data_IF_306122226455
#
_entry.id   IF_306122226455
#
_cell.length_a   1.000
_cell.length_b   1.000
_cell.length_c   1.000
_cell.angle_alpha   90.00
_cell.angle_beta   90.00
_cell.angle_gamma   90.00
#
_symmetry.space_group_name_H-M   'P 1'
#
loop_
_entity.id
_entity.type
_entity.pdbx_description
1 polymer ?
#
# COMPACT_ATOMS: atom_id res chain seq x y z
N UNK A 1 19.55 41.92 -28.80
CA UNK A 1 19.11 42.32 -27.86
C UNK A 1 17.80 41.65 -27.43
N UNK A 2 17.94 40.98 -26.34
CA UNK A 2 18.81 40.71 -24.85
C UNK A 2 18.62 39.17 -24.87
N UNK A 3 19.27 38.59 -24.38
CA UNK A 3 18.95 37.35 -23.67
C UNK A 3 18.39 37.00 -22.24
N UNK A 4 17.57 36.23 -21.67
CA UNK A 4 17.45 35.83 -20.20
C UNK A 4 16.64 34.63 -20.50
N UNK A 5 16.80 33.44 -19.92
CA UNK A 5 17.78 33.04 -18.95
C UNK A 5 17.14 31.78 -19.10
N UNK A 6 18.67 30.74 -19.53
CA UNK A 6 18.29 29.23 -19.29
C UNK A 6 17.83 28.95 -17.41
N UNK A 7 16.47 28.31 -17.54
CA UNK A 7 16.09 27.67 -16.13
C UNK A 7 16.50 26.45 -17.14
N UNK A 8 18.32 25.57 -16.87
CA UNK A 8 18.11 24.34 -16.45
C UNK A 8 17.89 23.68 -15.17
N UNK A 9 16.56 23.12 -15.22
CA UNK A 9 16.28 22.75 -14.13
C UNK A 9 17.09 21.01 -14.10
N UNK A 10 18.27 21.57 -13.46
CA UNK A 10 19.37 20.65 -13.08
C UNK A 10 18.60 20.27 -12.03
N UNK A 11 18.18 19.41 -11.86
CA UNK A 11 18.07 18.31 -10.47
C UNK A 11 17.85 17.15 -11.01
N UNK A 12 18.54 16.29 -11.15
CA UNK A 12 18.42 14.67 -11.62
C UNK A 12 18.00 14.47 -9.86
N UNK A 13 16.10 14.83 -9.52
CA UNK A 13 15.96 14.31 -8.11
C UNK A 13 16.59 12.48 -8.35
N UNK A 14 17.37 12.42 -7.78
CA UNK A 14 17.96 10.87 -7.67
C UNK A 14 16.62 10.16 -7.53
N UNK A 15 16.09 9.18 -7.98
CA UNK A 15 15.28 8.38 -8.29
C UNK A 15 15.58 7.66 -6.58
N UNK A 16 14.73 7.98 -6.07
CA UNK A 16 13.99 7.50 -4.96
C UNK A 16 13.70 6.37 -4.94
N UNK A 17 14.28 5.27 -4.54
CA UNK A 17 13.70 3.82 -5.14
C UNK A 17 11.91 3.72 -4.60
N UNK A 18 12.07 3.67 -5.84
CA UNK A 18 10.35 4.14 -5.80
C UNK A 18 9.17 2.79 -5.10
N UNK A 19 9.18 2.98 -3.75
CA UNK A 19 8.03 1.81 -3.38
C UNK A 19 6.69 2.07 -3.66
N UNK A 20 6.26 0.85 -3.87
CA UNK A 20 4.99 0.48 -4.42
C UNK A 20 4.31 -0.02 -3.27
N UNK A 21 3.20 0.94 -2.94
CA UNK A 21 2.01 0.53 -1.66
C UNK A 21 1.56 -0.48 -2.22
N UNK A 22 0.70 -1.44 -1.88
CA UNK A 22 -0.23 -2.19 -1.94
C UNK A 22 -1.21 -2.35 -0.75
N UNK A 23 -2.23 -1.37 -0.84
CA UNK A 23 -3.54 -1.89 -0.06
C UNK A 23 -4.06 -3.09 -0.35
N UNK A 24 -4.22 -3.40 1.54
CA UNK A 24 -4.45 -4.94 1.13
C UNK A 24 -6.18 -5.00 1.91
N UNK A 25 -7.15 -5.90 2.08
CA UNK A 25 -8.27 -5.94 2.62
C UNK A 25 -7.84 -6.79 4.26
N UNK A 26 -8.62 -7.05 5.26
CA UNK A 26 -8.32 -7.69 6.49
C UNK A 26 -8.79 -9.10 6.10
N UNK A 27 -9.08 -9.71 5.41
CA UNK A 27 -9.38 -11.08 5.10
C UNK A 27 -8.26 -11.72 4.66
N UNK A 28 -8.21 -12.92 4.83
CA UNK A 28 -7.10 -13.83 4.75
C UNK A 28 -6.80 -14.18 2.95
N UNK A 29 -5.82 -13.16 2.84
CA UNK A 29 -4.99 -13.56 1.02
C UNK A 29 -6.52 -12.91 -0.16
N UNK A 30 -7.45 -12.19 -0.10
CA UNK A 30 -7.83 -11.67 -1.00
C UNK A 30 -7.34 -10.84 -1.99
N UNK A 31 -6.77 -10.06 -1.09
CA UNK A 31 -5.55 -9.17 -2.36
C UNK A 31 -4.32 -9.92 -2.90
N UNK A 32 -4.00 -11.23 -2.62
CA UNK A 32 -3.21 -11.68 -3.20
C UNK A 32 -3.02 -11.74 -4.75
N UNK A 33 -3.42 -11.62 -5.75
CA UNK A 33 -3.79 -11.30 -7.18
C UNK A 33 -3.05 -9.41 -7.14
N UNK A 34 -3.72 -9.25 -6.48
CA UNK A 34 -3.07 -7.25 -6.78
C UNK A 34 -1.77 -7.35 -6.00
N UNK A 35 -1.08 -8.06 -5.15
CA UNK A 35 0.31 -8.09 -4.82
C UNK A 35 1.17 -8.78 -5.93
N UNK A 36 0.47 -10.26 -6.41
CA UNK A 36 1.51 -11.00 -7.54
C UNK A 36 1.44 -10.11 -8.90
N UNK A 37 0.34 -9.69 -8.69
CA UNK A 37 0.59 -8.65 -10.22
C UNK A 37 1.60 -7.32 -10.21
N UNK A 38 1.31 -6.51 -9.20
CA UNK A 38 2.06 -5.58 -8.69
C UNK A 38 3.78 -6.01 -8.68
N UNK A 39 4.09 -6.84 -7.82
CA UNK A 39 5.45 -7.66 -8.47
C UNK A 39 5.73 -7.85 -9.34
N UNK A 40 5.12 -8.49 -10.44
CA UNK A 40 5.35 -8.97 -11.27
C UNK A 40 5.48 -8.04 -12.83
N UNK A 41 4.73 -6.85 -12.75
CA UNK A 41 4.59 -5.84 -13.56
C UNK A 41 5.14 -4.41 -13.36
N UNK A 42 4.95 -4.17 -12.19
CA UNK A 42 5.98 -2.97 -11.60
C UNK A 42 7.44 -2.94 -10.97
N UNK A 43 7.01 -4.12 -10.47
CA UNK A 43 8.15 -4.77 -9.42
C UNK A 43 9.51 -4.48 -9.28
N UNK A 44 10.38 -4.28 -10.65
CA UNK A 44 11.72 -4.20 -11.22
C UNK A 44 12.46 -3.31 -10.15
N UNK A 45 13.16 -4.91 -9.24
CA UNK A 45 14.24 -3.56 -8.04
C UNK A 45 13.60 -2.98 -7.06
N UNK A 46 12.14 -2.52 -6.92
CA UNK A 46 11.78 -1.86 -6.05
C UNK A 46 11.40 -2.73 -4.69
N UNK A 47 10.97 -1.72 -3.63
CA UNK A 47 10.85 -1.72 -2.39
C UNK A 47 9.42 -1.91 -2.21
N UNK A 48 8.84 -2.68 -1.79
CA UNK A 48 7.00 -3.63 -1.19
C UNK A 48 6.60 -2.80 0.09
N UNK A 49 5.49 -2.26 -0.02
CA UNK A 49 4.89 -1.91 1.25
C UNK A 49 3.48 -2.43 0.93
N UNK A 50 3.29 -3.33 2.68
CA UNK A 50 1.54 -3.71 2.26
C UNK A 50 0.99 -3.08 3.24
N UNK A 51 -0.08 -2.69 2.59
CA UNK A 51 -1.06 -1.53 3.37
C UNK A 51 -2.45 -1.94 3.70
N UNK A 52 -2.72 -1.63 5.19
CA UNK A 52 -3.63 -2.10 5.59
C UNK A 52 -4.33 -0.99 6.39
N UNK A 53 -5.96 -0.35 6.61
CA UNK A 53 -6.58 0.30 6.67
C UNK A 53 -7.45 -0.57 7.96
N UNK A 54 -7.29 -0.53 9.10
CA UNK A 54 -8.22 -0.93 10.35
C UNK A 54 -9.49 -0.02 10.36
N UNK A 55 -10.44 -0.38 10.42
CA UNK A 55 -11.67 0.73 11.09
C UNK A 55 -12.04 0.11 12.30
N UNK A 56 -12.23 0.63 13.78
CA UNK A 56 -12.02 0.04 14.57
C UNK A 56 -13.51 0.10 14.86
N UNK A 57 -14.06 -1.09 15.84
CA UNK A 57 -15.17 -1.86 15.61
C UNK A 57 -15.20 -1.08 17.18
N UNK A 58 -17.03 -1.42 17.59
CA UNK A 58 -16.74 -0.48 18.93
C UNK A 58 -17.00 -1.67 20.17
N UNK A 59 -17.08 -2.74 19.74
CA UNK A 59 -16.49 -4.33 20.68
C UNK A 59 -15.19 -3.96 20.59
N UNK A 60 -14.18 -3.65 22.14
CA UNK A 60 -12.90 -3.81 22.50
C UNK A 60 -12.23 -4.96 22.11
N UNK A 61 -13.33 -6.38 22.62
CA UNK A 61 -12.33 -7.75 22.39
C UNK A 61 -12.53 -8.39 20.83
N UNK A 62 -13.55 -7.75 20.30
CA UNK A 62 -13.65 -8.12 18.83
C UNK A 62 -12.77 -7.39 17.86
N UNK A 63 -12.48 -6.26 18.57
CA UNK A 63 -11.72 -5.51 17.34
C UNK A 63 -9.98 -6.05 17.79
N UNK A 64 -10.05 -6.29 19.05
CA UNK A 64 -8.68 -6.80 19.39
C UNK A 64 -8.24 -8.04 18.72
N UNK A 65 -9.26 -8.92 18.80
CA UNK A 65 -9.20 -10.53 18.07
C UNK A 65 -9.06 -10.34 16.41
N UNK A 66 -9.61 -9.26 16.03
CA UNK A 66 -9.60 -8.92 14.41
C UNK A 66 -8.32 -8.88 14.21
N UNK A 67 -7.43 -7.51 14.98
CA UNK A 67 -6.36 -6.43 14.63
C UNK A 67 -5.51 -8.04 14.77
N UNK A 68 -5.59 -8.99 15.63
CA UNK A 68 -4.29 -10.09 15.84
C UNK A 68 -4.53 -11.02 14.75
N UNK A 69 -5.88 -11.38 14.09
CA UNK A 69 -5.67 -11.97 12.55
C UNK A 69 -5.74 -11.17 11.76
N UNK A 70 -5.49 -9.99 11.68
CA UNK A 70 -5.39 -9.20 10.48
C UNK A 70 -3.51 -9.25 10.27
N UNK A 71 -2.80 -8.51 11.85
CA UNK A 71 -1.46 -8.63 11.47
C UNK A 71 -0.79 -10.69 11.08
N UNK A 72 -1.78 -11.29 11.62
CA UNK A 72 -1.34 -12.66 10.99
C UNK A 72 -1.72 -12.55 9.67
N UNK A 73 -2.47 -12.20 8.79
CA UNK A 73 -2.67 -12.30 7.34
C UNK A 73 -1.46 -11.55 6.99
N UNK A 74 -1.26 -10.37 7.27
CA UNK A 74 -0.09 -9.22 6.55
C UNK A 74 1.45 -10.03 6.37
N UNK A 75 1.79 -10.89 7.62
CA UNK A 75 2.69 -11.77 7.38
C UNK A 75 3.00 -12.80 6.35
N UNK A 76 1.30 -12.97 6.10
CA UNK A 76 1.66 -14.08 5.42
C UNK A 76 1.50 -13.33 3.92
N UNK A 77 1.15 -12.00 3.84
CA UNK A 77 1.69 -11.53 2.36
C UNK A 77 3.52 -11.11 2.24
N UNK A 78 3.56 -10.82 3.40
CA UNK A 78 5.05 -10.49 3.49
C UNK A 78 6.17 -11.82 3.12
N UNK A 79 5.30 -13.16 3.82
CA UNK A 79 6.27 -14.29 3.19
C UNK A 79 6.03 -14.56 1.76
N UNK A 80 5.04 -14.31 1.06
CA UNK A 80 4.56 -13.70 -0.77
C UNK A 80 5.63 -13.07 -0.75
N UNK A 81 5.76 -11.92 -0.54
CA UNK A 81 7.02 -10.80 -0.97
C UNK A 81 8.03 -11.84 -0.95
N UNK A 82 8.83 -12.25 -0.24
CA UNK A 82 10.02 -12.80 0.45
C UNK A 82 10.43 -14.31 -1.00
N UNK A 83 9.21 -14.66 -0.99
CA UNK A 83 9.06 -16.33 -1.69
C UNK A 83 9.06 -15.65 -3.17
N UNK A 84 9.16 -14.32 -3.45
CA UNK A 84 9.35 -13.59 -5.03
C UNK A 84 10.64 -12.90 -4.77
N UNK A 85 11.25 -13.14 -4.01
CA UNK A 85 12.71 -11.68 -3.85
C UNK A 85 12.40 -10.94 -4.14
N UNK A 86 11.10 -10.28 -3.27
CA UNK A 86 11.39 -8.56 -3.38
C UNK A 86 11.12 -8.43 -2.24
N UNK A 87 11.60 -6.87 -1.54
CA UNK A 87 11.85 -6.43 -0.27
C UNK A 87 10.05 -6.22 -0.05
N UNK A 88 10.15 -6.17 1.28
CA UNK A 88 8.33 -5.80 1.51
C UNK A 88 8.51 -5.46 3.52
N UNK A 89 7.65 -4.10 3.45
CA UNK A 89 7.74 -4.13 5.03
C UNK A 89 5.81 -3.54 5.35
N UNK A 90 5.43 -3.80 5.82
CA UNK A 90 3.53 -3.83 6.66
C UNK A 90 3.95 -2.41 7.07
N UNK A 91 2.12 -1.72 6.76
CA UNK A 91 1.93 -0.10 7.30
C UNK A 91 0.60 -1.10 7.93
N UNK A 92 -0.07 -0.68 9.28
CA UNK A 92 -1.04 -0.78 9.87
C UNK A 92 -1.70 1.41 9.91
N UNK A 93 -2.55 1.02 9.75
CA UNK A 93 -3.66 2.34 10.02
C UNK A 93 -4.68 2.22 10.90
N UNK A 94 -5.06 2.92 12.01
CA UNK A 94 -6.02 2.76 12.44
C UNK A 94 -7.07 4.45 12.05
N UNK A 95 -7.92 4.12 11.46
CA UNK A 95 -8.93 5.28 10.94
C UNK A 95 -10.38 4.63 10.83
N UNK A 96 -10.89 6.01 10.91
CA UNK A 96 -12.70 5.82 11.19
C UNK A 96 -12.92 5.46 9.68
N UNK A 97 -12.08 6.23 8.65
CA UNK A 97 -12.64 5.33 7.01
C UNK A 97 -11.51 4.63 6.69
N UNK A 98 -11.31 3.88 5.68
CA UNK A 98 -10.13 3.72 4.72
C UNK A 98 -9.91 4.25 3.73
N UNK A 99 -10.62 5.60 3.41
CA UNK A 99 -9.82 6.46 2.50
C UNK A 99 -9.54 7.72 2.82
N UNK A 100 -10.08 8.17 4.35
CA UNK A 100 -9.12 8.92 5.39
C UNK A 100 -7.65 8.48 5.86
N UNK A 101 -7.68 6.74 5.90
CA UNK A 101 -6.40 6.12 6.06
C UNK A 101 -5.41 6.40 5.01
N UNK A 102 -5.88 5.76 3.71
CA UNK A 102 -4.91 6.11 2.80
C UNK A 102 -4.82 7.39 2.14
N UNK A 103 -5.69 8.61 2.32
CA UNK A 103 -5.09 9.94 2.01
C UNK A 103 -4.17 10.62 3.03
N UNK A 104 -4.18 10.03 4.18
CA UNK A 104 -3.54 10.26 5.15
C UNK A 104 -1.58 9.22 4.68
N UNK A 105 -2.00 8.01 4.52
CA UNK A 105 -0.79 7.29 4.07
C UNK A 105 -0.37 8.20 2.77
N UNK A 106 -1.03 8.87 1.95
CA UNK A 106 -0.23 9.73 0.54
C UNK A 106 0.35 10.72 1.00
N UNK A 107 0.18 11.58 1.96
CA UNK A 107 0.09 12.50 2.63
C UNK A 107 1.48 12.41 3.48
N UNK A 108 1.35 11.84 4.27
CA UNK A 108 2.13 11.32 5.22
C UNK A 108 3.61 10.97 4.66
N UNK A 109 3.50 10.00 3.86
CA UNK A 109 4.63 9.14 3.12
C UNK A 109 4.89 9.52 1.94
N UNK A 110 4.31 10.56 1.24
CA UNK A 110 4.50 11.58 -0.14
C UNK A 110 4.29 9.62 -1.29
N UNK A 111 3.33 8.87 -0.75
CA UNK A 111 3.42 7.80 -1.76
C UNK A 111 2.50 8.07 -3.27
N UNK A 112 3.72 7.83 -4.30
CA UNK A 112 3.82 7.87 -5.58
C UNK A 112 3.06 7.08 -6.56
N UNK A 113 3.01 5.98 -6.07
CA UNK A 113 2.52 4.26 -6.66
C UNK A 113 1.58 3.65 -5.44
N UNK A 114 0.16 3.25 -5.48
CA UNK A 114 -0.84 2.90 -4.95
C UNK A 114 -1.12 2.22 -6.10
N UNK A 115 -1.10 0.67 -5.75
CA UNK A 115 -1.94 -0.67 -5.99
C UNK A 115 -2.99 -0.59 -5.17
N UNK A 116 -4.03 -0.73 -5.54
CA UNK A 116 -5.91 -1.29 -4.94
C UNK A 116 -6.07 -2.73 -5.51
N UNK A 117 -6.94 -3.18 -5.19
CA UNK A 117 -7.20 -4.41 -5.94
C UNK A 117 -8.98 -4.11 -6.46
N UNK A 118 -9.67 -5.00 -7.16
CA UNK A 118 -10.93 -4.52 -7.76
C UNK A 118 -11.81 -5.30 -6.43
N UNK A 119 -12.39 -5.05 -6.30
CA UNK A 119 -13.63 -6.11 -4.97
C UNK A 119 -14.53 -6.26 -6.20
N UNK A 120 -13.86 -8.28 -6.38
CA UNK A 120 -14.89 -8.79 -7.02
C UNK A 120 -16.18 -9.08 -6.09
N UNK A 121 -17.04 -8.98 -6.28
CA UNK A 121 -18.62 -9.16 -5.75
C UNK A 121 -18.32 -8.77 -4.06
N UNK A 122 -18.57 -7.21 -3.54
CA UNK A 122 -19.58 -7.17 -3.01
C UNK A 122 -19.84 -6.05 -2.36
N UNK A 123 -21.37 -5.14 -2.87
CA UNK A 123 -21.69 -3.78 -2.65
C UNK A 123 -20.94 -2.79 -3.94
N UNK A 124 -21.07 -2.92 -4.62
CA UNK A 124 -21.55 -1.30 -5.51
C UNK A 124 -23.17 -1.51 -5.80
N UNK A 125 -23.44 -0.37 -4.87
CA UNK A 125 -25.18 0.08 -5.31
C UNK A 125 -24.78 1.29 -5.69
N UNK A 126 -25.06 1.50 -6.74
CA UNK A 126 -25.71 3.24 -7.03
C UNK A 126 -26.98 3.37 -6.57
#
# INVERSE_FOLDING_TARGET
MKMVGSIEISKREMVMDEKIYVAVVGKDLESKSSLVWAIQNIGGGKEFCIVYVHQPIQSSVRNRKEKEKVHKNLDKYLNICRQMQVSAEKIFIEMDSVEKGILQLISDRGVRKLVMGTATDRHYSM
#
